data_IF_082406092068
#
_entry.id   IF_082406092068
#
_cell.length_a   1.000
_cell.length_b   1.000
_cell.length_c   1.000
_cell.angle_alpha   90.00
_cell.angle_beta   90.00
_cell.angle_gamma   90.00
#
_symmetry.space_group_name_H-M   'P 1'
#
loop_
_entity.id
_entity.type
_entity.pdbx_description
1 polymer ?
#
# COMPACT_ATOMS: atom_id res chain seq x y z
N UNK A 1 20.50 5.39 7.44
CA UNK A 1 19.49 5.15 7.81
C UNK A 1 18.33 5.03 6.46
N UNK A 2 18.01 4.24 5.79
CA UNK A 2 17.12 3.62 4.84
C UNK A 2 15.67 4.03 4.98
N UNK A 3 15.20 4.59 5.14
CA UNK A 3 13.93 5.20 5.04
C UNK A 3 13.01 4.38 3.64
N UNK A 4 13.64 3.67 3.15
CA UNK A 4 12.90 3.03 1.98
C UNK A 4 12.38 1.89 2.66
N UNK A 5 10.98 1.82 2.72
CA UNK A 5 10.19 0.77 2.65
C UNK A 5 10.42 0.02 1.50
N UNK A 6 9.88 -1.07 0.37
CA UNK A 6 10.24 -1.57 0.04
C UNK A 6 8.61 -1.08 -0.48
N UNK A 7 8.11 -1.42 -1.96
CA UNK A 7 6.56 -1.52 -2.22
C UNK A 7 5.66 -0.24 -1.70
N UNK A 8 6.03 0.58 -1.57
CA UNK A 8 5.26 2.16 -1.36
C UNK A 8 4.07 2.39 -2.46
N UNK A 9 2.99 2.93 -2.32
CA UNK A 9 2.83 3.42 -3.07
C UNK A 9 2.89 4.53 -4.18
N UNK A 10 3.58 5.46 -3.35
CA UNK A 10 4.45 6.04 -3.78
C UNK A 10 4.93 6.04 -5.39
N UNK A 11 5.81 4.53 -4.79
CA UNK A 11 6.73 4.00 -5.99
C UNK A 11 5.67 3.17 -6.69
N UNK A 12 4.89 2.47 -6.74
CA UNK A 12 4.21 1.61 -7.12
C UNK A 12 3.39 2.69 -8.21
N UNK A 13 2.92 3.30 -7.66
CA UNK A 13 2.13 4.55 -8.59
C UNK A 13 2.77 5.82 -8.86
N UNK A 14 4.30 5.78 -9.44
CA UNK A 14 4.85 6.52 -9.64
C UNK A 14 4.30 7.72 -10.73
N UNK A 15 3.99 7.43 -11.90
CA UNK A 15 3.24 8.20 -12.71
C UNK A 15 1.32 8.85 -12.45
N UNK A 16 1.33 8.24 -11.23
CA UNK A 16 -0.19 9.03 -10.95
C UNK A 16 0.09 9.69 -9.21
N UNK A 17 1.26 10.54 -8.82
CA UNK A 17 1.09 11.04 -7.97
C UNK A 17 0.48 11.88 -7.62
N UNK A 18 0.21 12.52 -8.77
CA UNK A 18 -0.86 14.10 -8.07
C UNK A 18 -2.34 13.64 -8.17
N UNK A 19 -2.87 12.34 -8.21
CA UNK A 19 -3.63 11.32 -8.14
C UNK A 19 -4.01 10.84 -6.84
N UNK A 20 -2.94 10.33 -6.40
CA UNK A 20 -2.51 9.91 -5.26
C UNK A 20 -2.96 10.84 -4.18
N UNK A 21 -2.46 12.06 -4.24
CA UNK A 21 -2.82 13.07 -3.42
C UNK A 21 -4.24 13.53 -3.24
N UNK A 22 -4.33 13.81 -4.02
CA UNK A 22 -5.75 14.20 -4.46
C UNK A 22 -6.91 13.11 -3.77
N UNK A 23 -6.67 11.43 -3.83
CA UNK A 23 -7.72 10.84 -3.41
C UNK A 23 -7.66 10.83 -1.97
N UNK A 24 -6.39 11.04 -1.89
CA UNK A 24 -6.22 10.99 -0.01
C UNK A 24 -7.01 12.32 0.67
N UNK A 25 -7.26 12.99 0.16
CA UNK A 25 -7.66 14.45 0.47
C UNK A 25 -9.34 13.66 0.48
N UNK A 26 -9.75 13.62 -0.84
CA UNK A 26 -11.17 13.56 -1.65
C UNK A 26 -11.77 12.14 -1.26
N UNK A 27 -11.23 11.14 -0.80
CA UNK A 27 -11.84 10.02 -0.81
C UNK A 27 -11.30 8.98 0.67
N UNK A 28 -12.46 9.30 1.48
CA UNK A 28 -12.05 9.08 2.56
C UNK A 28 -11.83 7.49 2.68
N UNK A 29 -12.07 6.57 2.06
CA UNK A 29 -12.06 4.81 1.49
C UNK A 29 -11.05 4.76 1.08
N UNK A 30 -10.24 5.60 -0.12
CA UNK A 30 -8.98 5.11 -0.41
C UNK A 30 -7.59 5.95 0.94
N UNK A 31 -8.12 7.06 1.38
CA UNK A 31 -6.88 7.59 2.41
C UNK A 31 -6.76 6.54 3.69
N UNK A 32 -8.16 5.60 4.00
CA UNK A 32 -8.14 4.58 4.82
C UNK A 32 -7.44 3.18 4.42
N UNK A 33 -7.98 2.83 3.22
CA UNK A 33 -6.58 1.99 2.23
C UNK A 33 -5.54 1.92 1.81
N UNK A 34 -4.87 3.04 1.98
CA UNK A 34 -3.69 3.28 1.89
C UNK A 34 -2.96 3.48 3.72
N UNK A 35 -3.94 3.86 4.32
CA UNK A 35 -3.08 3.54 5.55
C UNK A 35 -2.90 2.41 6.05
N UNK A 36 -3.95 1.49 5.74
CA UNK A 36 -3.71 0.57 6.06
C UNK A 36 -2.46 -0.68 5.37
N UNK A 37 -2.70 -0.11 3.96
CA UNK A 37 -1.69 -0.85 3.24
C UNK A 37 -0.25 -0.20 3.42
N UNK A 38 0.05 0.88 4.07
CA UNK A 38 1.24 1.41 4.55
C UNK A 38 1.62 0.59 5.96
N UNK A 39 0.78 0.44 6.81
CA UNK A 39 1.02 -0.54 8.14
C UNK A 39 1.36 -2.08 7.98
N UNK A 40 0.70 -2.81 7.06
CA UNK A 40 1.28 -4.28 6.48
C UNK A 40 2.48 -4.48 6.02
N UNK A 41 2.64 -3.03 4.91
CA UNK A 41 4.27 -3.47 4.04
C UNK A 41 5.06 -3.23 4.89
N UNK A 42 4.95 -2.12 6.50
CA UNK A 42 5.40 -1.90 7.40
C UNK A 42 6.17 -3.24 8.05
N UNK A 43 4.69 -3.60 8.38
CA UNK A 43 5.08 -4.83 9.26
C UNK A 43 5.56 -6.01 8.56
N UNK A 44 4.93 -6.15 7.36
CA UNK A 44 5.51 -7.43 6.18
C UNK A 44 7.85 -7.44 6.40
N UNK A 45 7.99 -5.75 6.06
CA UNK A 45 9.37 -5.23 6.14
C UNK A 45 9.99 -5.59 7.12
N UNK A 46 9.13 -5.44 8.26
CA UNK A 46 9.97 -5.85 9.85
C UNK A 46 9.83 -7.37 10.10
N UNK A 47 9.75 -7.70 9.95
CA UNK A 47 9.41 -9.76 9.97
C UNK A 47 10.80 -9.92 8.67
N UNK A 48 10.22 -9.63 7.32
CA UNK A 48 11.28 -9.69 6.20
C UNK A 48 13.25 -9.29 6.98
N UNK A 49 13.04 -8.38 7.52
CA UNK A 49 14.26 -7.81 7.96
C UNK A 49 14.85 -8.40 8.96
N UNK A 50 14.10 -9.70 9.29
CA UNK A 50 14.45 -10.39 10.53
C UNK A 50 14.18 -9.37 12.02
N UNK A 51 13.64 -8.44 11.98
CA UNK A 51 13.32 -7.63 13.16
C UNK A 51 12.32 -7.82 14.20
N UNK A 52 11.53 -8.53 13.30
CA UNK A 52 10.54 -9.10 14.03
C UNK A 52 9.92 -10.40 14.20
N UNK A 53 10.36 -11.03 15.27
CA UNK A 53 9.99 -12.70 14.92
C UNK A 53 8.19 -13.00 14.59
N UNK A 54 8.50 -13.41 13.65
CA UNK A 54 6.76 -14.44 13.22
C UNK A 54 6.98 -15.48 12.40
N UNK A 55 6.05 -16.54 12.88
CA UNK A 55 5.66 -17.40 12.17
C UNK A 55 4.92 -17.54 10.71
N UNK A 56 5.44 -18.52 10.33
CA UNK A 56 5.72 -18.31 8.23
C UNK A 56 3.95 -18.27 8.11
N UNK A 57 3.00 -18.75 8.94
CA UNK A 57 1.81 -18.43 8.74
C UNK A 57 1.28 -16.99 9.07
N UNK A 58 2.20 -16.67 9.68
CA UNK A 58 1.43 -15.02 10.13
C UNK A 58 2.42 -14.10 8.96
N UNK A 59 3.24 -14.99 8.32
CA UNK A 59 3.79 -13.61 7.65
C UNK A 59 3.42 -14.02 6.09
N UNK A 60 2.88 -15.00 6.00
CA UNK A 60 1.92 -15.22 4.49
C UNK A 60 0.49 -14.84 4.17
N UNK A 61 0.07 -14.58 6.10
CA UNK A 61 -1.33 -13.86 5.97
C UNK A 61 -1.13 -12.49 5.88
N UNK A 62 0.15 -11.71 6.41
CA UNK A 62 0.54 -10.34 6.14
C UNK A 62 0.47 -9.92 4.62
N UNK A 63 1.42 -10.35 4.04
CA UNK A 63 1.82 -10.55 2.26
C UNK A 63 0.20 -10.79 1.49
N UNK A 64 -0.94 -11.42 2.04
CA UNK A 64 -1.63 -11.81 1.00
C UNK A 64 -2.46 -10.82 1.28
N UNK A 65 -2.79 -10.16 2.80
CA UNK A 65 -3.46 -8.70 3.13
C UNK A 65 -2.89 -7.67 2.12
N UNK A 66 -1.61 -7.73 2.05
CA UNK A 66 -1.16 -6.63 1.24
C UNK A 66 -1.08 -6.57 -0.01
N UNK A 67 -1.38 -7.67 -0.45
CA UNK A 67 -1.79 -7.97 -1.92
C UNK A 67 -3.10 -7.48 -2.05
N UNK A 68 -3.82 -7.92 -1.24
CA UNK A 68 -6.07 -7.53 -1.38
C UNK A 68 -5.80 -6.04 -1.27
N UNK A 69 -5.08 -5.31 -0.30
CA UNK A 69 -5.17 -3.58 0.25
C UNK A 69 -4.50 -3.48 -1.66
N UNK A 70 -3.58 -3.74 -2.07
CA UNK A 70 -2.90 -3.27 -3.01
C UNK A 70 -3.96 -3.53 -4.81
N UNK A 71 -4.77 -4.42 -4.43
CA UNK A 71 -5.49 -4.72 -5.69
C UNK A 71 -6.83 -3.84 -5.64
N UNK A 72 -7.46 -3.28 -4.10
CA UNK A 72 -8.23 -2.34 -4.19
C UNK A 72 -8.52 -0.88 -4.34
N UNK A 73 -6.52 -0.60 -4.00
CA UNK A 73 -6.22 1.06 -4.27
C UNK A 73 -6.16 0.85 -5.36
N UNK A 74 -6.06 -0.37 -6.74
CA UNK A 74 -5.05 -0.06 -7.87
C UNK A 74 -6.79 -0.03 -9.00
N UNK A 75 -7.84 -0.28 -7.92
CA UNK A 75 -9.23 -0.30 -8.96
C UNK A 75 -9.61 1.03 -8.38
N UNK A 76 -9.56 1.76 -7.23
CA UNK A 76 -9.88 3.11 -7.21
C UNK A 76 -8.94 4.03 -7.98
N UNK A 77 -7.39 3.39 -7.88
CA UNK A 77 -6.81 4.49 -8.90
C UNK A 77 -7.15 4.18 -10.12
N UNK A 78 -6.99 3.31 -11.07
CA UNK A 78 -7.78 2.42 -12.65
C UNK A 78 -8.84 3.60 -12.39
N UNK A 79 -9.78 3.45 -12.13
CA UNK A 79 -11.43 4.30 -12.34
C UNK A 79 -10.97 6.14 -12.15
N UNK A 80 -10.37 6.23 -11.21
CA UNK A 80 -10.22 7.72 -10.97
C UNK A 80 -9.51 8.45 -12.36
N UNK A 81 -8.55 7.43 -12.55
CA UNK A 81 -7.60 7.78 -13.97
C UNK A 81 -8.58 8.06 -14.89
N UNK A 82 -9.46 6.78 -15.50
CA UNK A 82 -10.33 6.67 -16.56
C UNK A 82 -11.17 8.18 -16.55
N UNK A 83 -11.74 8.45 -15.03
CA UNK A 83 -12.40 9.47 -15.22
C UNK A 83 -12.12 11.03 -15.09
N UNK A 84 -10.66 11.05 -15.40
CA UNK A 84 -10.28 11.70 -15.71
C UNK A 84 -9.67 12.51 -17.04
N UNK A 85 -9.58 11.52 -17.94
CA UNK A 85 -9.60 11.12 -19.37
C UNK A 85 -10.52 11.74 -20.23
#
# INVERSE_FOLDING_TARGET
MSQHTPNELTAIFKRDRDLLTRLKAEDAHYARLADQYHEVNREVHRIEAETEAASDERTETLKKQRLALLDEITGIVTKARGVTA
#
